data_IF_847163331718
#
_entry.id   IF_847163331718
#
_cell.length_a   1.000
_cell.length_b   1.000
_cell.length_c   1.000
_cell.angle_alpha   90.00
_cell.angle_beta   90.00
_cell.angle_gamma   90.00
#
_symmetry.space_group_name_H-M   'P 1'
#
loop_
_entity.id
_entity.type
_entity.pdbx_description
1 polymer ?
#
# COMPACT_ATOMS: atom_id res chain seq x y z
N UNK A 1 38.38 -11.55 29.89
CA UNK A 1 37.64 -10.87 30.28
C UNK A 1 36.97 -10.15 29.39
N UNK A 2 35.85 -10.71 29.10
CA UNK A 2 34.80 -10.02 27.94
C UNK A 2 34.10 -8.65 28.18
N UNK A 3 34.59 -7.94 27.13
CA UNK A 3 34.05 -6.39 27.98
C UNK A 3 32.62 -6.05 27.71
N UNK A 4 31.97 -5.87 28.11
CA UNK A 4 30.18 -5.87 28.41
C UNK A 4 29.72 -5.11 26.96
N UNK A 5 29.44 -5.75 25.95
CA UNK A 5 28.32 -5.48 24.68
C UNK A 5 27.65 -4.06 25.17
N UNK A 6 27.85 -3.16 25.25
CA UNK A 6 26.98 -1.74 24.77
C UNK A 6 25.72 -2.45 24.33
N UNK A 7 24.42 -1.82 24.96
CA UNK A 7 23.15 -1.91 24.20
C UNK A 7 22.83 -0.90 23.22
N UNK A 8 22.71 -1.53 21.56
CA UNK A 8 22.36 -0.75 20.68
C UNK A 8 21.39 0.72 21.51
N UNK A 9 21.78 1.49 21.16
CA UNK A 9 21.69 3.24 21.95
C UNK A 9 20.09 3.08 21.31
N UNK A 10 19.14 2.98 21.96
CA UNK A 10 17.81 3.19 22.03
C UNK A 10 17.71 4.71 21.47
N UNK A 11 16.64 4.91 20.11
CA UNK A 11 16.31 6.12 19.76
C UNK A 11 15.04 6.64 20.78
N UNK A 12 15.59 7.36 21.09
CA UNK A 12 14.10 8.10 22.75
C UNK A 12 13.44 9.41 21.52
N UNK A 13 14.26 9.60 20.56
CA UNK A 13 13.93 11.30 20.14
C UNK A 13 13.87 10.86 18.66
N UNK A 14 12.84 11.52 17.91
CA UNK A 14 13.07 12.11 16.21
C UNK A 14 13.98 12.37 15.68
N UNK A 15 15.08 13.05 16.41
CA UNK A 15 16.34 13.98 15.82
C UNK A 15 17.73 13.07 16.13
N UNK A 16 17.20 11.31 16.79
CA UNK A 16 17.85 10.41 16.78
C UNK A 16 18.30 9.35 15.24
N UNK A 17 17.34 9.58 14.69
CA UNK A 17 17.10 8.85 13.66
C UNK A 17 18.19 9.49 12.61
N UNK A 18 18.66 8.09 11.93
CA UNK A 18 19.54 8.16 10.85
C UNK A 18 18.91 8.44 9.86
N UNK A 19 19.62 9.31 8.77
CA UNK A 19 19.34 9.98 7.11
C UNK A 19 18.42 8.74 6.88
N UNK A 20 19.44 7.64 7.18
CA UNK A 20 18.41 6.05 6.01
C UNK A 20 17.35 5.93 6.71
N UNK A 21 16.88 5.93 8.01
CA UNK A 21 15.56 6.16 8.97
C UNK A 21 14.56 6.57 8.20
N UNK A 22 15.11 8.31 8.47
CA UNK A 22 14.34 9.01 7.87
C UNK A 22 13.69 8.97 6.61
N UNK A 23 14.71 8.70 5.58
CA UNK A 23 14.07 8.21 3.86
C UNK A 23 13.36 7.00 4.15
N UNK A 24 14.02 5.91 4.66
CA UNK A 24 12.78 4.85 4.41
C UNK A 24 11.05 5.26 5.34
N UNK A 25 11.38 5.76 6.49
CA UNK A 25 10.02 6.52 6.86
C UNK A 25 9.30 7.15 5.92
N UNK A 26 9.77 7.86 5.22
CA UNK A 26 9.27 9.30 3.96
C UNK A 26 8.82 8.31 3.38
N UNK A 27 9.74 7.00 2.76
CA UNK A 27 9.16 6.05 1.51
C UNK A 27 8.03 5.77 1.85
N UNK A 28 7.91 4.80 2.81
CA UNK A 28 6.77 4.21 3.64
C UNK A 28 5.40 5.27 3.63
N UNK A 29 5.61 6.39 4.28
CA UNK A 29 4.14 7.30 4.67
C UNK A 29 3.75 7.92 3.28
N UNK A 30 5.02 8.07 2.35
CA UNK A 30 4.20 8.15 0.56
C UNK A 30 3.92 7.20 0.31
N UNK A 31 4.40 5.80 0.27
CA UNK A 31 3.75 4.72 -0.01
C UNK A 31 1.93 4.54 -0.07
N UNK A 32 1.92 4.85 1.82
CA UNK A 32 0.87 5.08 2.53
C UNK A 32 -0.45 6.11 1.33
N UNK A 33 0.12 6.92 1.52
CA UNK A 33 -0.10 8.32 1.27
C UNK A 33 -1.36 7.96 -0.37
N UNK A 34 0.07 7.67 -1.04
CA UNK A 34 -0.92 7.45 -2.75
C UNK A 34 -1.72 6.06 -2.67
N UNK A 35 -1.46 4.90 -1.33
CA UNK A 35 -2.88 4.02 -1.28
C UNK A 35 -3.95 4.21 -1.26
N UNK A 36 -3.76 5.42 -0.03
CA UNK A 36 -5.20 6.10 0.53
C UNK A 36 -5.65 6.75 -0.89
N UNK A 37 -4.90 7.27 -1.55
CA UNK A 37 -4.73 8.24 -2.71
C UNK A 37 -5.92 8.06 -3.60
N UNK A 38 -5.71 6.45 -4.04
CA UNK A 38 -5.93 5.48 -5.38
C UNK A 38 -7.53 5.35 -4.78
N UNK A 39 -7.47 5.30 -3.37
CA UNK A 39 -8.92 4.36 -3.51
C UNK A 39 -10.14 6.01 -3.13
N UNK A 40 -9.63 6.65 -2.63
CA UNK A 40 -10.44 8.03 -2.18
C UNK A 40 -10.82 8.35 -3.81
N UNK A 41 -9.46 8.62 -5.29
CA UNK A 41 -9.51 8.91 -6.05
C UNK A 41 -10.87 7.67 -7.42
N UNK A 42 -10.93 6.96 -6.84
CA UNK A 42 -11.92 5.77 -7.46
C UNK A 42 -13.42 6.18 -6.97
N UNK A 43 -13.25 6.32 -5.27
CA UNK A 43 -15.04 6.72 -5.32
C UNK A 43 -15.27 7.96 -5.56
N UNK A 44 -14.26 8.66 -5.76
CA UNK A 44 -14.81 10.20 -6.46
C UNK A 44 -15.26 9.63 -8.56
N UNK A 45 -14.86 9.00 -9.10
CA UNK A 45 -15.23 8.64 -10.45
C UNK A 45 -15.53 7.08 -10.64
N UNK A 46 -15.76 6.51 -9.68
CA UNK A 46 -16.77 5.21 -9.76
C UNK A 46 -17.93 5.06 -10.79
N UNK A 47 -19.29 5.82 -10.51
CA UNK A 47 -20.08 6.05 -11.16
C UNK A 47 -20.35 6.34 -12.17
N UNK A 48 -19.53 7.56 -12.98
CA UNK A 48 -19.40 7.84 -14.30
C UNK A 48 -18.21 6.93 -14.57
N UNK A 49 -17.53 6.32 -14.36
CA UNK A 49 -17.05 4.86 -15.03
C UNK A 49 -17.86 4.34 -14.81
N UNK A 50 -18.25 3.29 -14.30
CA UNK A 50 -19.21 2.39 -14.25
C UNK A 50 -20.47 2.66 -15.35
N UNK A 51 -20.97 3.70 -15.15
CA UNK A 51 -22.48 3.88 -16.05
C UNK A 51 -22.19 4.14 -17.45
N UNK A 52 -21.19 4.53 -17.96
CA UNK A 52 -19.56 4.22 -19.06
C UNK A 52 -19.89 3.34 -19.80
N UNK A 53 -19.14 2.66 -18.95
CA UNK A 53 -19.03 0.88 -18.92
C UNK A 53 -20.05 0.33 -19.15
N UNK A 54 -21.06 0.58 -18.84
CA UNK A 54 -22.88 -0.15 -18.87
C UNK A 54 -23.26 0.27 -20.29
N UNK A 55 -22.45 1.65 -20.66
CA UNK A 55 -23.27 2.29 -21.35
C UNK A 55 -25.01 2.75 -21.35
N UNK A 56 -25.25 3.25 -19.51
CA UNK A 56 -26.44 3.24 -19.01
C UNK A 56 -26.48 4.60 -18.51
N UNK A 57 -27.35 4.87 -17.83
CA UNK A 57 -27.29 6.40 -16.92
C UNK A 57 -26.73 6.26 -15.68
N UNK A 58 -26.62 7.15 -14.98
CA UNK A 58 -25.80 7.24 -13.42
C UNK A 58 -26.56 7.10 -12.83
N UNK A 59 -27.90 7.01 -13.03
CA UNK A 59 -29.16 7.15 -11.84
C UNK A 59 -29.52 5.70 -12.19
N UNK A 60 -28.78 4.44 -12.76
CA UNK A 60 -29.63 3.24 -13.28
C UNK A 60 -28.90 2.69 -11.41
N UNK A 61 -29.81 1.58 -10.47
CA UNK A 61 -29.27 1.08 -9.39
C UNK A 61 -27.96 -0.04 -9.40
N UNK A 62 -27.77 -0.31 -11.13
CA UNK A 62 -26.69 -1.12 -11.17
C UNK A 62 -25.32 -1.12 -11.46
N UNK A 63 -25.41 0.47 -11.46
CA UNK A 63 -24.00 0.95 -11.36
C UNK A 63 -23.20 1.64 -10.08
N UNK A 64 -24.18 1.40 -9.42
CA UNK A 64 -23.51 1.50 -7.86
C UNK A 64 -23.49 0.20 -7.30
N UNK A 65 -24.11 -0.64 -7.51
CA UNK A 65 -24.15 -2.49 -7.23
C UNK A 65 -22.93 -2.63 -7.98
N UNK A 66 -22.17 -2.70 -9.08
CA UNK A 66 -21.38 -2.74 -9.95
C UNK A 66 -20.22 -2.31 -9.57
N UNK A 67 -19.97 -0.89 -9.26
CA UNK A 67 -19.02 -0.24 -8.85
C UNK A 67 -18.94 -0.59 -7.36
N UNK A 68 -19.61 -1.29 -6.52
CA UNK A 68 -19.32 -1.69 -5.01
C UNK A 68 -18.46 -3.25 -5.26
N UNK A 69 -18.84 -3.95 -6.39
CA UNK A 69 -18.42 -5.22 -6.71
C UNK A 69 -16.99 -4.81 -7.10
N UNK A 70 -16.58 -3.95 -7.68
CA UNK A 70 -15.10 -3.81 -8.47
C UNK A 70 -14.20 -3.46 -7.14
N UNK A 71 -15.00 -2.36 -6.59
CA UNK A 71 -14.40 -2.19 -5.08
C UNK A 71 -14.22 -3.29 -4.18
N UNK A 72 -15.23 -3.88 -3.85
CA UNK A 72 -14.42 -5.08 -2.98
C UNK A 72 -13.82 -6.43 -3.52
N UNK A 73 -13.63 -6.39 -5.10
CA UNK A 73 -12.68 -7.13 -5.57
C UNK A 73 -11.45 -6.97 -5.10
N UNK A 74 -11.36 -5.04 -5.34
CA UNK A 74 -10.04 -4.17 -5.28
C UNK A 74 -9.45 -4.64 -3.73
N UNK A 75 -10.24 -4.98 -3.12
CA UNK A 75 -9.89 -4.75 -1.04
C UNK A 75 -9.60 -6.77 -0.90
N UNK A 76 -9.93 -7.50 -1.73
CA UNK A 76 -9.95 -8.84 -2.12
C UNK A 76 -8.30 -8.88 -2.50
N UNK A 77 -8.21 -8.18 -3.07
CA UNK A 77 -6.60 -8.09 -3.93
C UNK A 77 -5.74 -7.85 -3.05
N UNK A 78 -6.27 -6.21 -2.21
CA UNK A 78 -5.11 -5.56 -1.30
C UNK A 78 -4.68 -6.85 -0.24
N UNK A 79 -5.65 -7.48 0.23
CA UNK A 79 -5.67 -8.58 1.26
C UNK A 79 -4.78 -9.68 0.52
N UNK A 80 -4.98 -10.19 -0.51
CA UNK A 80 -4.10 -11.28 -1.07
C UNK A 80 -2.66 -10.93 -1.11
N UNK A 81 -2.37 -9.52 -1.90
CA UNK A 81 -1.38 -9.25 -2.35
C UNK A 81 -0.64 -8.69 -0.83
N UNK A 82 -1.03 -8.09 -0.34
CA UNK A 82 -0.68 -8.12 1.37
C UNK A 82 -0.10 -9.23 1.57
N UNK A 83 -0.61 -9.87 1.61
CA UNK A 83 -0.02 -11.56 2.39
C UNK A 83 0.81 -12.27 1.38
N UNK A 84 0.44 -12.02 0.05
CA UNK A 84 1.74 -12.94 -1.03
C UNK A 84 2.94 -11.99 -0.51
N UNK A 85 3.13 -10.79 -1.04
CA UNK A 85 4.41 -10.14 -0.54
C UNK A 85 4.71 -9.91 0.72
N UNK A 86 4.15 -9.70 2.00
CA UNK A 86 4.33 -9.98 3.13
C UNK A 86 5.47 -11.14 2.94
N UNK A 87 4.75 -12.61 2.79
CA UNK A 87 5.87 -13.57 2.64
C UNK A 87 6.68 -14.15 1.78
N UNK A 88 6.35 -13.41 1.06
CA UNK A 88 8.14 -12.98 -0.07
C UNK A 88 9.20 -12.46 0.52
N UNK A 89 8.52 -11.18 1.06
CA UNK A 89 9.56 -10.76 1.23
C UNK A 89 10.43 -10.81 2.55
N UNK A 90 9.25 -11.51 3.51
CA UNK A 90 10.02 -12.43 4.38
C UNK A 90 11.20 -13.63 4.22
N UNK A 91 10.44 -14.04 3.30
CA UNK A 91 11.77 -15.08 2.40
C UNK A 91 12.94 -14.37 1.50
N UNK A 92 12.81 -13.70 0.41
CA UNK A 92 13.52 -12.96 0.22
C UNK A 92 14.44 -11.59 0.83
N UNK A 93 14.18 -11.05 1.29
CA UNK A 93 14.41 -9.95 2.29
C UNK A 93 14.01 -8.89 1.77
N UNK A 94 13.06 -7.87 2.67
CA UNK A 94 12.25 -6.72 1.90
C UNK A 94 12.61 -5.90 0.90
N UNK A 95 14.04 -5.96 0.66
CA UNK A 95 14.61 -5.11 -0.67
C UNK A 95 14.95 -5.74 -1.88
N UNK A 96 15.07 -7.00 -1.28
CA UNK A 96 14.97 -7.99 -2.80
C UNK A 96 13.28 -7.72 -3.88
N UNK A 97 12.66 -7.91 -2.49
CA UNK A 97 11.26 -8.51 -2.96
C UNK A 97 10.64 -7.45 -3.60
N UNK A 98 11.15 -5.87 -3.14
CA UNK A 98 10.91 -4.71 -3.66
C UNK A 98 11.20 -3.91 -4.97
N UNK A 99 12.59 -4.51 -5.37
CA UNK A 99 13.55 -4.74 -6.40
C UNK A 99 12.68 -5.78 -7.75
N UNK A 100 12.28 -6.76 -6.88
CA UNK A 100 11.68 -7.88 -8.18
C UNK A 100 10.22 -7.44 -8.56
N UNK A 101 9.41 -6.74 -8.13
CA UNK A 101 8.37 -6.38 -8.34
C UNK A 101 8.02 -4.75 -9.22
N UNK A 102 9.28 -4.01 -9.52
CA UNK A 102 9.15 -3.18 -10.36
C UNK A 102 10.08 -4.03 -11.46
N UNK A 103 10.49 -4.94 -11.67
CA UNK A 103 11.37 -5.26 -12.98
C UNK A 103 10.32 -6.18 -13.67
N UNK A 104 9.69 -7.19 -13.10
CA UNK A 104 8.60 -7.98 -13.61
C UNK A 104 7.23 -6.92 -14.27
#
# INVERSE_FOLDING_TARGET
MSLPSNPPREIQHLRDLSPQQKRSGLAAWLGWLFDGLDMHLYTLVATAFVAQLLTTNEADPQVGQKASIIQAAFLIGWALGGGFFGRVADLIGRSRALVLTILT
#
